data_IF_103771175655
#
_entry.id   IF_103771175655
#
_cell.length_a   1.000
_cell.length_b   1.000
_cell.length_c   1.000
_cell.angle_alpha   90.00
_cell.angle_beta   90.00
_cell.angle_gamma   90.00
#
_symmetry.space_group_name_H-M   'P 1'
#
loop_
_entity.id
_entity.type
_entity.pdbx_description
1 polymer ?
2 non-polymer ?
3 non-polymer ?
4 water ?
#
# COMPACT_ATOMS: atom_id res chain seq x y z
N UNK A 1 1.21 -15.55 14.16
CA UNK A 1 0.42 -15.85 12.98
C UNK A 1 -0.55 -14.74 12.62
N UNK A 2 -1.45 -15.02 11.67
CA UNK A 2 -2.44 -14.05 11.25
C UNK A 2 -3.55 -14.75 10.49
N UNK A 3 -4.76 -14.23 10.61
CA UNK A 3 -5.88 -14.71 9.79
C UNK A 3 -5.54 -14.63 8.30
N UNK A 4 -6.04 -15.59 7.53
CA UNK A 4 -5.88 -15.56 6.08
C UNK A 4 -6.48 -14.29 5.48
N UNK A 5 -5.79 -13.73 4.49
CA UNK A 5 -6.22 -12.47 3.89
C UNK A 5 -5.81 -12.48 2.42
N UNK A 6 -6.60 -11.82 1.57
CA UNK A 6 -6.34 -11.73 0.13
C UNK A 6 -6.30 -10.30 -0.32
N UNK A 7 -5.40 -10.01 -1.25
CA UNK A 7 -5.31 -8.68 -1.83
C UNK A 7 -6.59 -8.31 -2.56
N UNK A 8 -7.07 -7.10 -2.29
CA UNK A 8 -8.22 -6.58 -3.04
C UNK A 8 -7.79 -6.12 -4.43
N UNK A 9 -6.48 -5.96 -4.62
CA UNK A 9 -5.95 -5.52 -5.90
C UNK A 9 -5.73 -6.66 -6.87
N UNK A 10 -5.18 -7.77 -6.37
CA UNK A 10 -4.74 -8.88 -7.22
C UNK A 10 -5.44 -10.20 -6.94
N UNK A 11 -6.09 -10.29 -5.79
CA UNK A 11 -6.66 -11.55 -5.33
C UNK A 11 -5.66 -12.54 -4.74
N UNK A 12 -4.39 -12.17 -4.65
CA UNK A 12 -3.40 -13.09 -4.09
C UNK A 12 -3.51 -13.14 -2.58
N UNK A 13 -3.49 -14.35 -2.01
CA UNK A 13 -3.44 -14.47 -0.57
C UNK A 13 -2.10 -13.97 -0.03
N UNK A 14 -2.07 -13.61 1.25
CA UNK A 14 -0.82 -13.19 1.85
C UNK A 14 -0.62 -11.69 1.84
N UNK A 15 -1.69 -10.95 1.55
CA UNK A 15 -1.63 -9.51 1.47
C UNK A 15 -2.93 -8.92 1.96
N UNK A 16 -2.83 -7.83 2.71
CA UNK A 16 -3.99 -7.01 3.03
C UNK A 16 -3.84 -5.68 2.32
N UNK A 17 -4.89 -5.26 1.62
CA UNK A 17 -4.83 -4.01 0.87
C UNK A 17 -5.23 -2.84 1.77
N UNK A 18 -4.36 -1.83 1.83
CA UNK A 18 -4.63 -0.60 2.56
C UNK A 18 -4.84 0.53 1.57
N UNK A 19 -5.50 1.60 2.01
CA UNK A 19 -5.53 2.81 1.23
C UNK A 19 -4.83 3.92 2.00
N UNK A 20 -3.93 4.62 1.31
CA UNK A 20 -3.21 5.75 1.87
C UNK A 20 -3.87 7.01 1.34
N UNK A 21 -4.43 7.84 2.21
CA UNK A 21 -5.28 8.94 1.72
C UNK A 21 -4.78 10.35 2.02
N UNK A 22 -3.65 10.46 2.70
CA UNK A 22 -3.10 11.76 3.05
C UNK A 22 -1.84 11.60 3.87
N UNK A 23 -0.99 12.63 3.90
CA UNK A 23 -1.15 13.90 3.19
C UNK A 23 -0.69 13.76 1.75
N UNK A 24 -0.35 14.86 1.07
CA UNK A 24 0.14 14.74 -0.31
C UNK A 24 1.47 14.00 -0.36
N UNK A 25 1.53 12.96 -1.19
CA UNK A 25 2.73 12.15 -1.33
C UNK A 25 2.89 11.67 -2.76
N UNK A 26 4.13 11.59 -3.21
CA UNK A 26 4.43 10.91 -4.46
C UNK A 26 4.49 9.43 -4.14
N UNK A 27 4.35 8.58 -5.15
CA UNK A 27 4.53 7.14 -4.92
C UNK A 27 5.88 6.78 -4.29
N UNK A 28 7.00 7.32 -4.83
CA UNK A 28 8.26 6.92 -4.20
C UNK A 28 8.41 7.38 -2.75
N UNK A 29 7.85 8.54 -2.42
CA UNK A 29 7.87 8.97 -1.03
C UNK A 29 7.07 8.01 -0.14
N UNK A 30 5.90 7.59 -0.60
CA UNK A 30 5.09 6.65 0.18
C UNK A 30 5.82 5.33 0.39
N UNK A 31 6.40 4.79 -0.68
CA UNK A 31 7.09 3.51 -0.56
C UNK A 31 8.33 3.59 0.35
N UNK A 32 9.10 4.67 0.24
CA UNK A 32 10.27 4.83 1.10
C UNK A 32 9.86 4.92 2.56
N UNK A 33 8.77 5.64 2.80
CA UNK A 33 8.23 5.77 4.15
C UNK A 33 7.86 4.43 4.76
N UNK A 34 7.10 3.62 4.01
CA UNK A 34 6.69 2.30 4.49
C UNK A 34 7.89 1.37 4.69
N UNK A 35 8.82 1.37 3.74
CA UNK A 35 10.02 0.53 3.87
C UNK A 35 10.81 0.97 5.10
N UNK A 36 10.76 2.26 5.40
CA UNK A 36 11.43 2.80 6.57
C UNK A 36 10.87 2.33 7.91
N UNK A 37 9.65 1.80 7.90
CA UNK A 37 9.03 1.25 9.11
C UNK A 37 9.28 -0.24 9.18
N UNK A 38 10.08 -0.74 8.24
CA UNK A 38 10.39 -2.15 8.16
C UNK A 38 9.29 -2.96 7.52
N UNK A 39 8.38 -2.29 6.80
CA UNK A 39 7.27 -3.00 6.16
C UNK A 39 7.68 -3.58 4.81
N UNK A 40 7.27 -4.82 4.56
CA UNK A 40 7.43 -5.42 3.25
C UNK A 40 6.26 -4.95 2.38
N UNK A 41 6.57 -4.29 1.26
CA UNK A 41 5.54 -3.67 0.44
C UNK A 41 5.22 -4.54 -0.77
N UNK A 42 3.94 -4.86 -0.95
CA UNK A 42 3.52 -5.67 -2.09
C UNK A 42 3.17 -4.77 -3.25
N UNK A 43 2.17 -5.17 -4.03
CA UNK A 43 1.78 -4.35 -5.16
C UNK A 43 1.11 -3.06 -4.74
N UNK A 44 1.28 -2.04 -5.57
CA UNK A 44 0.72 -0.71 -5.31
C UNK A 44 0.00 -0.22 -6.56
N UNK A 45 -1.05 0.57 -6.37
CA UNK A 45 -1.75 1.18 -7.49
C UNK A 45 -2.21 2.58 -7.10
N UNK A 46 -1.78 3.56 -7.87
CA UNK A 46 -2.28 4.91 -7.73
C UNK A 46 -3.76 4.99 -8.12
N UNK A 47 -4.52 5.77 -7.37
CA UNK A 47 -5.93 5.96 -7.62
C UNK A 47 -6.31 7.43 -7.42
N UNK A 48 -7.55 7.77 -7.76
CA UNK A 48 -8.03 9.15 -7.60
C UNK A 48 -7.95 9.59 -6.14
N UNK A 49 -8.36 8.70 -5.24
CA UNK A 49 -8.43 9.06 -3.84
C UNK A 49 -7.14 8.87 -3.05
N UNK A 50 -6.08 8.42 -3.70
CA UNK A 50 -4.83 8.17 -3.00
C UNK A 50 -4.09 6.98 -3.57
N UNK A 51 -3.53 6.15 -2.70
CA UNK A 51 -2.81 4.96 -3.13
C UNK A 51 -3.36 3.71 -2.46
N UNK A 52 -3.54 2.65 -3.24
CA UNK A 52 -3.79 1.32 -2.67
C UNK A 52 -2.45 0.64 -2.54
N UNK A 53 -2.19 0.07 -1.37
CA UNK A 53 -0.91 -0.59 -1.14
C UNK A 53 -1.10 -1.87 -0.34
N UNK A 54 -0.52 -2.94 -0.85
CA UNK A 54 -0.61 -4.24 -0.19
C UNK A 54 0.48 -4.36 0.87
N UNK A 55 0.09 -4.76 2.07
CA UNK A 55 1.03 -5.04 3.14
C UNK A 55 0.74 -6.45 3.67
N UNK A 56 1.68 -7.02 4.42
CA UNK A 56 1.50 -8.38 4.90
C UNK A 56 0.41 -8.43 5.97
N UNK A 57 -0.34 -9.54 6.03
CA UNK A 57 -1.44 -9.62 7.00
C UNK A 57 -0.97 -9.47 8.46
N UNK A 58 0.28 -9.83 8.75
CA UNK A 58 0.78 -9.70 10.12
C UNK A 58 0.98 -8.24 10.49
N UNK A 59 1.18 -7.40 9.48
CA UNK A 59 1.51 -6.00 9.71
C UNK A 59 0.39 -5.24 10.40
N UNK A 60 0.78 -4.37 11.33
CA UNK A 60 -0.14 -3.40 11.91
C UNK A 60 0.50 -2.03 11.73
N UNK A 61 0.49 -1.55 10.48
CA UNK A 61 1.27 -0.37 10.08
C UNK A 61 0.85 0.87 10.84
N UNK A 62 1.86 1.62 11.25
CA UNK A 62 1.66 2.91 11.88
C UNK A 62 2.73 3.85 11.36
N UNK A 63 2.33 4.79 10.52
CA UNK A 63 3.23 5.83 10.07
C UNK A 63 2.67 7.17 10.53
N UNK A 64 3.42 7.88 11.36
CA UNK A 64 2.96 9.15 11.91
C UNK A 64 2.61 10.12 10.80
N UNK A 65 1.41 10.68 10.88
CA UNK A 65 0.96 11.70 9.96
C UNK A 65 0.36 11.16 8.68
N UNK A 66 0.38 9.84 8.52
CA UNK A 66 -0.15 9.20 7.33
C UNK A 66 -1.48 8.54 7.68
N UNK A 67 -2.54 8.80 6.91
CA UNK A 67 -3.73 7.99 7.09
C UNK A 67 -3.65 6.77 6.22
N UNK A 68 -3.57 5.63 6.89
CA UNK A 68 -3.36 4.36 6.23
C UNK A 68 -4.32 3.35 6.85
N UNK A 69 -5.43 3.10 6.16
CA UNK A 69 -6.49 2.25 6.68
C UNK A 69 -6.73 1.09 5.72
N UNK A 70 -7.22 -0.04 6.24
CA UNK A 70 -7.60 -1.13 5.33
C UNK A 70 -8.62 -0.63 4.31
N UNK A 71 -8.40 -0.98 3.06
CA UNK A 71 -9.31 -0.57 2.00
C UNK A 71 -10.64 -1.28 2.15
N UNK A 72 -11.71 -0.55 1.83
CA UNK A 72 -13.07 -1.11 1.79
C UNK A 72 -13.48 -1.50 0.38
N UNK A 73 -12.98 -0.75 -0.60
CA UNK A 73 -13.34 -0.94 -2.00
C UNK A 73 -12.17 -0.48 -2.87
N UNK A 74 -11.98 -1.15 -4.00
CA UNK A 74 -11.01 -0.72 -4.98
C UNK A 74 -11.74 0.04 -6.07
N UNK A 75 -11.49 1.34 -6.17
CA UNK A 75 -12.14 2.15 -7.19
C UNK A 75 -11.21 3.26 -7.64
N UNK A 76 -11.54 3.85 -8.79
CA UNK A 76 -10.78 4.98 -9.29
C UNK A 76 -9.34 4.70 -9.59
N UNK A 77 -9.03 3.45 -9.92
CA UNK A 77 -7.66 3.12 -10.29
C UNK A 77 -7.20 3.90 -11.52
N UNK A 78 -5.95 4.35 -11.47
CA UNK A 78 -5.32 5.09 -12.56
C UNK A 78 -4.29 4.23 -13.30
N UNK A 79 -3.96 3.07 -12.74
CA UNK A 79 -2.90 2.23 -13.28
C UNK A 79 -3.04 0.81 -12.75
N UNK A 80 -2.44 -0.17 -13.43
CA UNK A 80 -2.44 -1.53 -12.91
C UNK A 80 -1.68 -1.58 -11.60
N UNK A 81 -2.08 -2.49 -10.71
CA UNK A 81 -1.28 -2.83 -9.53
C UNK A 81 0.05 -3.42 -9.98
N UNK A 82 1.13 -2.90 -9.43
CA UNK A 82 2.46 -3.39 -9.78
C UNK A 82 3.41 -3.22 -8.61
N UNK A 83 4.44 -4.05 -8.62
CA UNK A 83 5.48 -3.96 -7.61
C UNK A 83 6.32 -2.73 -7.93
N UNK A 84 6.86 -2.11 -6.89
CA UNK A 84 7.72 -0.95 -7.08
C UNK A 84 9.03 -1.43 -7.70
N UNK A 85 9.64 -0.61 -8.54
CA UNK A 85 10.93 -0.98 -9.14
C UNK A 85 12.05 -0.90 -8.13
N UNK A 86 12.90 -1.91 -8.10
CA UNK A 86 14.14 -1.82 -7.34
C UNK A 86 15.11 -0.96 -8.12
N UNK A 87 16.05 -0.31 -7.43
CA UNK A 87 16.93 0.65 -8.12
C UNK A 87 17.69 0.03 -9.30
N UNK A 88 18.06 -1.25 -9.23
CA UNK A 88 18.78 -1.88 -10.34
C UNK A 88 17.95 -1.96 -11.61
N UNK A 89 16.64 -1.85 -11.45
CA UNK A 89 15.71 -2.04 -12.56
C UNK A 89 15.14 -0.70 -12.98
N UNK A 90 15.58 0.35 -12.31
CA UNK A 90 15.11 1.70 -12.63
C UNK A 90 16.20 2.51 -13.31
X LIG B 1 12.09 9.22 -6.79
X LIG C 1 -11.45 2.39 0.82
X LIG D 1 -4.74 -11.42 12.06
X LIG E 1 -9.51 -8.00 5.13
X LIG F 1 2.71 4.20 -11.29
X LIG G 1 2.94 -12.08 -4.57
#
# INVERSE_FOLDING_TARGET
>A
GAMAERSLLTGEEGWRTYKATGPALSLPALVALLKGQGLEVGKVAEAEGGFYVDLRPEARPEVAGLRLEPARRVEGLLEIPSRTRRPARA
>B hetero
1 CL CL
>C hetero
1 CL CL
>D hetero
1 CL CL
>E hetero
1 ZN ZN
>F hetero
1 ZN ZN
>G hetero
1 ZN ZN
#
